data_IF_117455540637
#
_entry.id   IF_117455540637
#
_cell.length_a   1.000
_cell.length_b   1.000
_cell.length_c   1.000
_cell.angle_alpha   90.00
_cell.angle_beta   90.00
_cell.angle_gamma   90.00
#
_symmetry.space_group_name_H-M   'P 1'
#
loop_
_entity.id
_entity.type
_entity.pdbx_description
1 polymer ?
#
# COMPACT_ATOMS: atom_id res chain seq x y z
N UNK A 1 5.24 -6.11 -23.14
CA UNK A 1 4.97 -5.10 -22.42
C UNK A 1 5.02 -5.09 -21.19
N UNK A 2 5.90 -5.33 -19.87
CA UNK A 2 5.70 -4.79 -18.74
C UNK A 2 4.89 -3.50 -18.70
N UNK A 3 4.20 -3.70 -17.53
CA UNK A 3 3.55 -2.45 -17.52
C UNK A 3 4.08 -1.04 -16.81
N UNK A 4 4.54 -0.02 -17.62
CA UNK A 4 5.00 0.92 -17.55
C UNK A 4 4.52 1.75 -16.19
N UNK A 5 3.75 1.51 -15.69
CA UNK A 5 2.59 2.53 -14.49
C UNK A 5 3.28 1.90 -13.38
N UNK A 6 3.64 0.98 -13.08
CA UNK A 6 5.00 1.04 -12.14
C UNK A 6 6.39 1.86 -11.90
N UNK A 7 7.04 1.86 -13.43
CA UNK A 7 7.60 3.27 -13.41
C UNK A 7 8.20 4.77 -13.50
N UNK A 8 6.10 5.01 -13.60
CA UNK A 8 5.82 6.36 -13.09
C UNK A 8 5.26 6.64 -11.93
N UNK A 9 5.43 5.75 -11.18
CA UNK A 9 4.28 5.71 -9.33
C UNK A 9 5.33 5.82 -8.60
N UNK A 10 6.16 6.75 -8.60
CA UNK A 10 6.81 7.30 -7.11
C UNK A 10 6.40 7.65 -5.68
N UNK A 11 5.69 5.81 -5.37
CA UNK A 11 5.11 5.27 -4.02
C UNK A 11 6.35 5.78 -3.05
N UNK A 12 6.36 6.38 -1.83
CA UNK A 12 7.54 6.24 -0.80
C UNK A 12 7.12 7.66 0.12
N UNK A 13 6.78 6.64 1.17
CA UNK A 13 7.14 7.87 2.49
C UNK A 13 7.99 8.39 3.51
N UNK A 14 8.44 9.52 3.16
CA UNK A 14 9.85 9.93 4.23
C UNK A 14 9.46 10.94 4.98
N UNK A 15 9.91 10.26 6.31
CA UNK A 15 9.47 10.49 7.60
C UNK A 15 10.58 11.80 8.32
N UNK A 16 10.66 12.78 8.51
CA UNK A 16 11.33 13.52 9.35
C UNK A 16 10.97 13.37 10.59
N UNK A 17 12.33 13.70 11.72
CA UNK A 17 12.94 13.21 12.77
C UNK A 17 11.63 13.99 13.83
N UNK A 18 11.01 14.98 13.26
CA UNK A 18 9.59 15.76 14.07
C UNK A 18 7.98 14.52 14.39
N UNK A 19 8.28 13.18 13.56
CA UNK A 19 7.21 12.69 13.65
C UNK A 19 7.31 11.09 14.76
N UNK A 20 8.25 10.89 15.51
CA UNK A 20 8.90 9.91 16.04
C UNK A 20 7.69 9.22 16.72
N UNK A 21 6.54 9.56 17.09
CA UNK A 21 5.71 9.36 17.90
C UNK A 21 4.85 8.46 16.65
N UNK A 22 4.57 8.58 15.65
CA UNK A 22 4.15 7.52 14.62
C UNK A 22 5.24 7.25 13.30
N UNK A 23 6.02 7.61 13.53
CA UNK A 23 7.25 7.15 13.02
C UNK A 23 7.09 5.23 12.65
N UNK A 24 6.77 4.52 13.80
CA UNK A 24 6.18 3.15 13.53
C UNK A 24 5.35 2.77 12.69
N UNK A 25 4.66 3.41 12.43
CA UNK A 25 3.16 3.35 11.80
C UNK A 25 2.87 3.64 10.71
N UNK A 26 3.94 4.55 10.17
CA UNK A 26 4.16 5.35 8.80
C UNK A 26 5.46 4.80 7.93
N UNK A 27 6.64 4.00 8.88
CA UNK A 27 7.02 2.88 8.23
C UNK A 27 6.19 1.85 7.59
N UNK A 28 5.70 1.05 8.79
CA UNK A 28 4.65 -0.18 8.44
C UNK A 28 3.92 -0.01 7.27
N UNK A 29 3.18 1.85 7.06
CA UNK A 29 2.41 1.76 5.34
C UNK A 29 3.73 1.89 4.41
N UNK A 30 4.54 2.70 4.81
CA UNK A 30 5.45 2.78 3.48
C UNK A 30 5.92 1.52 3.03
N UNK A 31 6.36 0.38 3.78
CA UNK A 31 6.44 -1.13 3.38
C UNK A 31 5.49 -1.73 2.48
N UNK A 32 4.24 -1.70 3.58
CA UNK A 32 3.40 -2.11 2.45
C UNK A 32 2.91 -1.92 1.27
N UNK A 33 3.42 -0.57 0.75
CA UNK A 33 3.24 0.27 -0.54
C UNK A 33 4.44 -0.25 -1.27
N UNK A 34 5.60 -0.49 -0.36
CA UNK A 34 7.11 -0.62 -1.40
C UNK A 34 6.56 -2.47 -1.65
N UNK A 35 5.88 -3.20 -0.94
CA UNK A 35 5.39 -4.54 -1.35
C UNK A 35 4.19 -4.60 -2.52
N UNK A 36 3.33 -4.00 -2.51
CA UNK A 36 2.18 -3.80 -3.42
C UNK A 36 2.86 -3.42 -4.73
N UNK A 37 4.13 -2.12 -4.99
CA UNK A 37 4.34 -2.20 -6.68
C UNK A 37 5.34 -3.21 -6.82
N UNK A 38 5.86 -4.07 -5.68
CA UNK A 38 6.67 -5.48 -6.10
C UNK A 38 5.89 -6.30 -6.56
N UNK A 39 4.71 -6.31 -5.98
CA UNK A 39 3.79 -7.93 -6.47
C UNK A 39 3.30 -7.30 -8.18
N UNK A 40 3.05 -5.86 -8.30
CA UNK A 40 2.94 -5.73 -9.62
C UNK A 40 3.63 -5.93 -10.54
N UNK A 41 4.66 -5.50 -10.12
CA UNK A 41 5.96 -5.51 -11.01
C UNK A 41 6.72 -7.36 -11.30
N UNK A 42 5.79 -8.05 -10.50
CA UNK A 42 6.24 -9.17 -10.74
C UNK A 42 5.38 -9.99 -11.72
N UNK A 43 4.14 -9.71 -11.24
CA UNK A 43 3.54 -10.72 -12.24
C UNK A 43 2.49 -10.04 -13.56
N UNK A 44 2.56 -11.20 -14.04
CA UNK A 44 1.89 -11.36 -15.64
C UNK A 44 0.44 -11.67 -15.36
N UNK A 45 -0.39 -11.35 -14.49
CA UNK A 45 -1.85 -11.75 -14.18
C UNK A 45 -2.87 -10.93 -13.46
N UNK A 46 -3.93 -10.44 -13.43
CA UNK A 46 -4.63 -9.47 -13.00
C UNK A 46 -4.15 -8.33 -13.04
N UNK A 47 -3.60 -8.05 -14.02
CA UNK A 47 -2.93 -6.15 -14.08
C UNK A 47 -3.92 -5.26 -14.32
N UNK A 48 -5.48 -5.59 -14.31
CA UNK A 48 -6.09 -4.62 -14.20
C UNK A 48 -6.39 -4.25 -12.84
N UNK A 49 -6.42 -5.09 -12.03
CA UNK A 49 -7.19 -5.28 -10.97
C UNK A 49 -5.79 -4.94 -10.18
N UNK A 50 -4.32 -4.86 -10.47
CA UNK A 50 -3.51 -4.43 -9.40
C UNK A 50 -3.15 -2.90 -9.81
N UNK A 51 -3.47 -2.45 -11.16
CA UNK A 51 -4.09 -1.57 -11.63
C UNK A 51 -4.59 -0.26 -10.56
N UNK A 52 -5.72 -0.78 -10.63
CA UNK A 52 -6.55 -0.54 -9.54
C UNK A 52 -6.22 -0.52 -7.90
N UNK A 53 -5.60 -1.42 -7.61
CA UNK A 53 -4.76 -1.54 -6.24
C UNK A 53 -4.27 -0.19 -6.03
N UNK A 54 -2.93 -0.11 -6.89
CA UNK A 54 -1.75 0.88 -6.69
C UNK A 54 -2.52 2.51 -7.03
N UNK A 55 -4.02 2.59 -8.05
CA UNK A 55 -4.25 3.55 -7.93
C UNK A 55 -5.37 4.18 -6.65
N UNK A 56 -5.61 2.73 -5.82
CA UNK A 56 -6.01 3.28 -4.66
C UNK A 56 -5.22 3.36 -3.53
N UNK A 57 -3.77 2.63 -3.74
CA UNK A 57 -2.57 3.19 -3.01
C UNK A 57 -2.05 4.56 -3.26
N UNK A 58 -1.91 4.69 -4.41
CA UNK A 58 -1.39 6.50 -4.67
C UNK A 58 -2.18 7.50 -3.97
N UNK A 59 -3.77 7.12 -3.64
CA UNK A 59 -4.70 8.47 -3.22
C UNK A 59 -4.62 7.93 -2.01
N UNK A 60 -3.99 7.14 -0.66
CA UNK A 60 -3.92 6.86 0.77
C UNK A 60 -2.50 7.33 0.95
N UNK A 61 -1.78 7.18 0.18
CA UNK A 61 -0.39 7.81 0.35
C UNK A 61 -0.06 9.40 -0.08
N UNK A 62 -0.80 9.78 -0.72
CA UNK A 62 -1.26 11.28 -0.65
C UNK A 62 -1.76 11.99 0.41
N UNK A 63 -2.49 11.23 0.87
CA UNK A 63 -4.05 11.90 2.01
C UNK A 63 -2.75 11.86 2.88
N UNK A 64 -1.56 10.74 3.75
CA UNK A 64 -0.55 10.56 4.48
C UNK A 64 0.71 11.95 4.07
N UNK A 65 1.03 12.08 2.99
CA UNK A 65 1.41 12.93 2.87
C UNK A 65 1.35 14.38 3.44
N UNK A 66 0.26 14.72 2.80
CA UNK A 66 -0.53 15.92 2.99
C UNK A 66 -0.92 15.73 4.87
N UNK A 67 -1.04 14.73 5.13
CA UNK A 67 -0.92 14.57 7.23
C UNK A 67 0.46 15.30 7.10
N UNK A 68 1.30 14.63 6.34
CA UNK A 68 2.89 14.86 7.29
C UNK A 68 3.24 16.23 6.41
N UNK A 69 3.08 17.03 5.43
CA UNK A 69 3.05 18.47 4.93
C UNK A 69 2.39 19.40 5.81
N UNK A 70 1.60 19.25 6.34
CA UNK A 70 0.51 19.70 7.28
C UNK A 70 0.48 19.36 8.73
N UNK A 71 1.51 18.87 9.42
CA UNK A 71 1.94 17.95 10.27
C UNK A 71 1.09 18.74 11.95
N UNK A 72 1.49 20.15 11.93
CA UNK A 72 1.13 21.30 12.85
C UNK A 72 -0.34 21.27 12.54
N UNK A 73 -1.07 21.65 11.66
CA UNK A 73 -2.62 21.31 11.92
C UNK A 73 -3.04 20.45 12.31
N UNK A 74 -2.91 19.17 12.25
CA UNK A 74 -2.98 17.83 12.37
C UNK A 74 -2.88 17.41 13.98
N UNK A 75 -1.65 18.20 14.42
CA UNK A 75 -0.76 17.82 15.93
C UNK A 75 -2.14 17.40 16.76
N UNK A 76 -3.40 18.43 17.38
CA UNK A 76 -4.16 18.22 18.32
C UNK A 76 -5.30 16.54 17.67
N UNK A 77 -5.11 16.44 16.38
CA UNK A 77 -6.23 15.39 16.10
C UNK A 77 -5.27 14.29 16.32
N UNK A 78 -4.02 14.17 15.86
CA UNK A 78 -3.12 13.13 16.06
C UNK A 78 -2.63 12.80 17.38
N UNK A 79 -2.87 13.31 18.66
CA UNK A 79 -2.77 13.29 19.79
C UNK A 79 -4.19 12.54 20.25
N UNK A 80 -5.78 12.81 19.27
CA UNK A 80 -6.87 11.94 19.87
C UNK A 80 -6.62 11.10 20.03
N UNK A 81 -7.33 9.73 20.29
CA UNK A 81 -7.41 7.87 20.65
C UNK A 81 -8.29 7.83 19.53
N UNK A 82 -9.31 8.41 19.37
CA UNK A 82 -10.02 7.95 18.39
C UNK A 82 -9.12 8.23 16.65
N UNK A 83 -8.81 8.94 16.36
CA UNK A 83 -7.94 9.62 15.07
C UNK A 83 -6.42 8.45 15.38
N UNK A 84 -6.23 8.16 16.41
CA UNK A 84 -5.20 7.03 16.22
C UNK A 84 -5.69 5.44 16.12
N UNK A 85 -6.77 5.00 16.43
CA UNK A 85 -7.68 3.92 16.46
C UNK A 85 -8.23 4.46 14.45
N UNK A 86 -8.23 4.92 14.01
CA UNK A 86 -8.69 5.35 12.62
C UNK A 86 -7.53 5.02 11.56
N UNK A 87 -6.16 5.59 11.76
CA UNK A 87 -4.75 5.30 11.44
C UNK A 87 -4.44 4.25 11.67
N UNK A 88 -4.86 2.99 13.11
CA UNK A 88 -4.61 1.96 13.28
C UNK A 88 -5.38 0.98 11.84
N UNK A 89 -6.86 1.03 11.84
CA UNK A 89 -7.62 0.76 11.06
C UNK A 89 -7.31 1.04 9.40
N UNK A 90 -6.70 2.18 9.15
CA UNK A 90 -6.34 2.49 7.89
C UNK A 90 -5.08 1.46 7.72
N UNK A 91 -4.08 1.15 8.26
CA UNK A 91 -3.18 0.40 8.41
C UNK A 91 -3.13 -1.00 8.36
N UNK A 92 -4.19 -1.63 8.70
CA UNK A 92 -5.07 -3.15 8.72
C UNK A 92 -5.66 -2.98 7.10
N UNK A 93 -6.09 -1.75 6.95
CA UNK A 93 -7.00 -2.21 5.85
C UNK A 93 -5.88 -2.15 4.28
N UNK A 94 -4.83 -1.78 5.09
CA UNK A 94 -3.49 -1.74 3.75
C UNK A 94 -2.96 -2.83 3.53
N UNK A 95 -2.76 -3.29 4.60
CA UNK A 95 -2.31 -4.73 4.91
C UNK A 95 -3.18 -6.02 4.77
N UNK A 96 -4.32 -5.98 4.44
CA UNK A 96 -5.75 -6.72 3.87
C UNK A 96 -5.03 -6.51 2.35
N UNK A 97 -5.73 -5.33 1.56
CA UNK A 97 -5.49 -4.87 0.20
C UNK A 97 -3.75 -5.69 -0.41
N UNK A 98 -3.19 -5.32 0.65
CA UNK A 98 -1.90 -6.63 -0.16
C UNK A 98 -2.15 -7.84 -0.09
N UNK A 99 -2.20 -8.50 1.05
CA UNK A 99 -2.60 -9.91 1.06
C UNK A 99 -3.54 -10.08 0.13
N UNK A 100 -5.33 -9.61 -0.40
CA UNK A 100 -5.49 -9.94 -1.87
C UNK A 100 -4.53 -10.00 -2.71
N UNK A 101 -3.93 -8.55 -3.10
CA UNK A 101 -2.93 -8.59 -4.14
C UNK A 101 -1.95 -9.68 -4.34
N UNK A 102 -1.29 -10.37 -3.39
CA UNK A 102 -0.46 -11.78 -3.26
C UNK A 102 -1.27 -13.18 -3.59
N UNK A 103 -2.91 -12.68 -3.00
CA UNK A 103 -3.35 -14.20 -3.15
C UNK A 103 -3.72 -14.02 -5.13
N UNK A 104 -4.31 -12.66 -5.41
CA UNK A 104 -4.85 -12.92 -6.68
C UNK A 104 -3.83 -12.59 -8.20
N UNK A 105 -2.55 -12.33 -7.77
CA UNK A 105 -1.47 -12.74 -8.46
C UNK A 105 -1.11 -14.19 -8.45
N UNK A 106 -0.63 -14.90 -7.52
CA UNK A 106 -0.95 -16.32 -7.29
C UNK A 106 -2.02 -17.49 -8.18
N UNK A 107 -3.36 -17.18 -8.22
CA UNK A 107 -4.55 -17.52 -8.46
C UNK A 107 -4.07 -18.35 -9.53
N UNK A 108 -3.38 -17.82 -10.54
CA UNK A 108 -3.14 -18.27 -12.25
C UNK A 108 -1.94 -19.58 -12.23
N UNK A 109 -1.48 -19.82 -11.23
CA UNK A 109 -0.02 -20.78 -10.78
C UNK A 109 -1.03 -21.88 -10.31
N UNK A 110 -2.28 -21.71 -9.72
CA UNK A 110 -3.11 -23.27 -9.67
C UNK A 110 -3.91 -23.87 -10.37
N UNK A 111 -4.32 -23.16 -11.32
CA UNK A 111 -4.82 -23.58 -12.74
C UNK A 111 -4.08 -24.27 -13.70
N UNK A 112 -3.06 -24.32 -13.77
CA UNK A 112 -2.03 -24.47 -15.02
C UNK A 112 -1.53 -25.81 -14.46
N UNK A 113 -1.20 -26.21 -13.20
CA UNK A 113 -0.49 -27.54 -12.47
C UNK A 113 -1.85 -28.46 -12.67
N UNK A 114 -3.12 -27.90 -12.60
CA UNK A 114 -4.20 -29.25 -12.63
C UNK A 114 -4.23 -29.73 -13.56
N UNK A 115 -4.12 -28.35 -14.99
CA UNK A 115 -4.54 -28.81 -16.51
C UNK A 115 -3.40 -30.03 -16.99
N UNK A 116 -2.26 -30.11 -16.49
CA UNK A 116 -0.79 -30.84 -16.90
C UNK A 116 -0.32 -31.74 -15.88
N UNK A 117 -1.88 -32.74 -15.08
CA UNK A 117 -2.11 -34.41 -14.44
C UNK A 117 -3.30 -34.72 -15.19
N UNK A 118 -3.79 -34.52 -15.99
CA UNK A 118 -4.77 -35.38 -16.77
C UNK A 118 -4.72 -36.01 -18.24
#
# INVERSE_FOLDING_TARGET
MASNVAKTINIGITISSSLETFSPLLNVVSEIFKEIVKIDEKTQCNKNILKAILGRMLSAEMAIKFMLVHKEYFREKLSNLKYQESLHTFKNILDKIKNFAERITQLRGSIDGLILRQ
#
